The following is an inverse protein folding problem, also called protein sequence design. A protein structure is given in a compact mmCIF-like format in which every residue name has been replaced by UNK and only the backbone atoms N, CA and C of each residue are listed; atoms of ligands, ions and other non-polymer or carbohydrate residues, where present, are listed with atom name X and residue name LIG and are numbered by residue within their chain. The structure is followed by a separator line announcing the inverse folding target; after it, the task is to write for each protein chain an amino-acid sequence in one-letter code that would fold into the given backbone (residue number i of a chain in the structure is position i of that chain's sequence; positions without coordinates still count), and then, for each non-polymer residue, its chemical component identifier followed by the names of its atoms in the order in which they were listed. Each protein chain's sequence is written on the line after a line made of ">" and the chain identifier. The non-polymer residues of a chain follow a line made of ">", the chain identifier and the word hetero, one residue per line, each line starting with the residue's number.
data_IF_027550885823
#
_entry.id   IF_027550885823
#
_cell.length_a   1.000
_cell.length_b   1.000
_cell.length_c   1.000
_cell.angle_alpha   90.00
_cell.angle_beta   90.00
_cell.angle_gamma   90.00
#
_symmetry.space_group_name_H-M   'P 1'
#
loop_
_entity.id
_entity.type
_entity.pdbx_description
1 polymer ?
#
# COMPACT_ATOMS: atom_id res chain seq x y z
N UNK A 1 32.32 5.99 -20.12
CA UNK A 1 32.29 7.12 -19.18
C UNK A 1 30.90 7.25 -19.05
N UNK A 2 29.83 6.95 -19.71
CA UNK A 2 28.55 7.27 -19.29
C UNK A 2 28.10 6.29 -18.12
N UNK A 3 28.59 4.66 -18.51
CA UNK A 3 27.80 3.92 -17.56
C UNK A 3 29.06 4.03 -15.85
N UNK A 4 29.93 4.43 -15.81
CA UNK A 4 30.31 4.98 -14.26
C UNK A 4 29.93 5.95 -13.98
N UNK A 5 29.22 6.97 -14.62
CA UNK A 5 28.55 7.93 -14.14
C UNK A 5 27.28 7.64 -13.80
N UNK A 6 26.74 6.57 -14.12
CA UNK A 6 25.47 6.08 -13.80
C UNK A 6 25.18 5.15 -12.37
N UNK A 7 26.49 4.50 -12.53
CA UNK A 7 27.01 3.40 -11.17
C UNK A 7 27.06 4.55 -9.85
N UNK A 8 28.14 5.71 -10.04
CA UNK A 8 28.34 7.13 -9.10
C UNK A 8 26.61 7.15 -8.83
N UNK A 9 25.92 7.74 -9.30
CA UNK A 9 24.46 7.87 -8.63
C UNK A 9 23.89 7.16 -8.40
N UNK A 10 24.13 5.78 -8.37
CA UNK A 10 23.30 4.79 -7.74
C UNK A 10 23.89 4.09 -6.56
N UNK A 11 25.43 4.99 -6.22
CA UNK A 11 25.77 4.54 -4.78
C UNK A 11 25.57 5.40 -4.14
N UNK A 12 24.82 6.81 -4.77
CA UNK A 12 24.42 7.92 -4.41
C UNK A 12 22.93 7.97 -3.73
N UNK A 13 22.27 6.88 -3.79
CA UNK A 13 20.81 6.70 -3.84
C UNK A 13 21.09 5.87 -2.11
N UNK A 14 22.01 5.31 -1.85
CA UNK A 14 22.55 4.50 -0.14
C UNK A 14 23.14 5.93 0.61
N UNK A 15 23.02 6.84 0.09
CA UNK A 15 23.69 7.62 1.11
C UNK A 15 22.38 8.01 2.20
N UNK A 16 23.28 8.20 3.60
CA UNK A 16 22.37 8.81 4.85
C UNK A 16 21.38 10.02 4.42
N UNK A 17 21.65 11.09 3.64
CA UNK A 17 21.01 12.00 3.60
C UNK A 17 20.27 12.56 2.46
N UNK A 18 19.17 12.82 2.68
CA UNK A 18 18.30 13.04 2.05
C UNK A 18 18.18 14.08 0.33
N UNK A 19 18.79 14.91 1.22
CA UNK A 19 19.09 16.08 -0.14
C UNK A 19 19.81 14.98 -1.43
N UNK A 20 21.26 14.53 -1.17
CA UNK A 20 21.79 13.26 -2.01
C UNK A 20 21.29 12.28 -2.59
N UNK A 21 20.38 11.67 -1.77
CA UNK A 21 19.68 11.00 -2.50
C UNK A 21 18.56 11.30 -3.27
N UNK A 22 18.19 13.01 -3.54
CA UNK A 22 16.62 13.13 -4.21
C UNK A 22 17.93 13.99 -5.36
N UNK A 23 19.00 14.11 -5.07
CA UNK A 23 19.89 14.80 -6.49
C UNK A 23 20.16 13.99 -7.28
N UNK A 24 20.48 12.42 -6.86
CA UNK A 24 20.94 11.30 -7.37
C UNK A 24 19.47 10.87 -8.39
N UNK A 25 18.46 10.57 -7.67
CA UNK A 25 17.17 10.39 -8.27
C UNK A 25 17.03 11.12 -9.29
N UNK A 26 16.99 12.80 -9.29
CA UNK A 26 16.65 13.65 -9.99
C UNK A 26 17.53 13.62 -11.59
N UNK A 27 18.69 13.09 -11.15
CA UNK A 27 19.72 13.10 -12.30
C UNK A 27 19.53 11.53 -13.16
N UNK A 28 19.42 10.46 -12.49
CA UNK A 28 19.21 9.52 -13.00
C UNK A 28 17.85 9.69 -14.24
N UNK A 29 16.51 10.33 -13.36
CA UNK A 29 15.42 10.42 -14.32
C UNK A 29 15.79 11.27 -15.27
N UNK A 30 16.54 12.44 -15.37
CA UNK A 30 17.32 13.18 -16.43
C UNK A 30 18.04 12.19 -17.58
N UNK A 31 18.43 11.43 -17.02
CA UNK A 31 19.34 10.51 -18.13
C UNK A 31 18.16 9.32 -18.72
N UNK A 32 16.98 8.83 -18.27
CA UNK A 32 15.95 7.99 -18.78
C UNK A 32 15.61 8.08 -20.41
N UNK A 33 15.48 9.31 -20.70
CA UNK A 33 15.27 9.76 -22.31
C UNK A 33 15.93 9.70 -23.25
N UNK A 34 17.77 9.31 -22.63
CA UNK A 34 18.49 9.37 -23.47
C UNK A 34 19.46 8.02 -23.40
N UNK A 35 19.18 6.99 -22.25
CA UNK A 35 19.83 6.30 -21.89
C UNK A 35 19.16 5.04 -21.15
N UNK A 36 17.75 5.09 -21.28
CA UNK A 36 16.72 4.24 -20.30
C UNK A 36 17.41 2.53 -20.23
N UNK A 37 17.59 1.78 -21.23
CA UNK A 37 18.47 0.61 -21.15
C UNK A 37 19.56 0.59 -20.18
N UNK A 38 20.36 1.32 -19.93
CA UNK A 38 21.78 1.77 -19.48
C UNK A 38 21.12 1.84 -18.06
N UNK A 39 20.10 2.81 -17.78
CA UNK A 39 19.78 3.14 -16.38
C UNK A 39 19.60 1.59 -15.86
N UNK A 40 18.42 1.34 -16.68
CA UNK A 40 17.76 -0.26 -15.93
C UNK A 40 18.67 -1.34 -15.74
N UNK A 41 19.93 -1.24 -17.07
CA UNK A 41 20.29 -2.40 -16.34
C UNK A 41 21.35 -2.02 -15.35
N UNK A 42 21.54 -0.93 -15.26
CA UNK A 42 21.95 -0.42 -13.91
C UNK A 42 21.53 -0.85 -12.24
N UNK A 43 19.93 -0.62 -12.57
CA UNK A 43 19.43 -0.25 -11.62
C UNK A 43 19.08 -2.03 -11.13
N UNK A 44 19.10 -2.71 -12.01
CA UNK A 44 18.83 -4.19 -12.21
C UNK A 44 19.98 -4.98 -11.42
N UNK A 45 21.01 -4.39 -11.82
CA UNK A 45 22.38 -5.36 -10.74
C UNK A 45 22.38 -4.88 -9.07
N UNK A 46 21.45 -3.62 -9.21
CA UNK A 46 21.27 -3.11 -7.38
C UNK A 46 19.99 -3.95 -6.73
N UNK A 47 18.93 -4.53 -7.89
CA UNK A 47 17.96 -5.04 -6.85
C UNK A 47 17.94 -5.78 -5.74
N UNK A 48 19.13 -6.33 -5.42
CA UNK A 48 19.63 -7.03 -3.88
C UNK A 48 20.46 -6.10 -3.25
N UNK A 49 20.47 -4.58 -3.67
CA UNK A 49 21.47 -4.03 -2.92
C UNK A 49 21.01 -4.23 -1.39
N UNK A 50 22.13 -4.05 -0.01
CA UNK A 50 22.03 -4.36 0.84
C UNK A 50 21.15 -2.75 1.55
N UNK A 51 21.08 -1.73 1.02
CA UNK A 51 20.80 -0.66 1.09
C UNK A 51 19.54 -0.30 0.77
N UNK A 52 18.68 -0.31 1.48
CA UNK A 52 17.37 -0.15 1.53
C UNK A 52 16.84 0.60 0.88
N UNK A 53 17.19 1.74 0.89
CA UNK A 53 17.18 3.18 0.08
C UNK A 53 17.25 3.39 -1.38
N UNK A 54 18.66 1.87 -1.73
CA UNK A 54 18.81 1.97 -3.55
C UNK A 54 17.79 1.03 -4.08
N UNK A 55 17.11 -0.09 -3.25
CA UNK A 55 16.41 -0.70 -3.63
C UNK A 55 14.61 -0.36 -4.17
N UNK A 56 14.69 0.66 -2.81
CA UNK A 56 13.38 1.35 -3.24
C UNK A 56 13.72 2.19 -4.15
N UNK A 57 14.37 3.13 -4.41
CA UNK A 57 14.80 3.92 -5.58
C UNK A 57 14.57 3.73 -6.82
N UNK A 58 15.54 2.28 -6.68
CA UNK A 58 15.46 1.59 -8.12
C UNK A 58 14.09 1.16 -8.34
N UNK A 59 13.18 0.98 -7.77
CA UNK A 59 12.01 0.60 -8.15
C UNK A 59 10.88 1.91 -8.12
N UNK A 60 11.26 2.68 -7.98
CA UNK A 60 10.56 4.33 -7.90
C UNK A 60 10.86 4.67 -9.08
N UNK A 61 12.30 4.16 -9.60
CA UNK A 61 12.84 5.19 -10.95
C UNK A 61 12.16 4.02 -11.71
N UNK A 62 11.81 2.51 -12.34
CA UNK A 62 11.26 1.99 -13.23
C UNK A 62 9.95 2.07 -13.14
N UNK A 63 9.45 3.02 -12.25
CA UNK A 63 8.05 3.86 -12.87
C UNK A 63 7.48 4.88 -13.40
N UNK A 64 9.15 5.58 -13.98
CA UNK A 64 9.27 6.79 -14.53
C UNK A 64 9.58 6.36 -16.13
N UNK A 65 9.89 4.72 -16.35
CA UNK A 65 10.83 4.10 -17.88
C UNK A 65 9.15 3.38 -18.22
N UNK A 66 10.02 3.54 -19.80
CA UNK A 66 9.50 3.26 -20.48
C UNK A 66 9.76 1.53 -20.72
N UNK A 67 8.34 0.73 -22.13
CA UNK A 67 8.83 -0.46 -22.18
C UNK A 67 10.43 -0.71 -22.32
N UNK A 68 11.10 -0.08 -22.97
CA UNK A 68 12.71 0.08 -23.32
C UNK A 68 13.59 -1.13 -22.22
N UNK A 69 12.95 -0.33 -21.23
CA UNK A 69 13.55 -1.33 -19.10
C UNK A 69 12.97 -2.55 -19.36
N UNK A 70 12.25 -3.12 -20.28
CA UNK A 70 11.87 -4.41 -19.79
C UNK A 70 12.75 -5.55 -20.47
N UNK A 71 13.12 -5.16 -21.18
CA UNK A 71 14.89 -6.18 -21.91
C UNK A 71 16.11 -6.38 -20.92
N UNK A 72 16.14 -5.37 -20.39
CA UNK A 72 17.20 -5.47 -18.91
C UNK A 72 16.86 -6.37 -17.77
N UNK A 73 15.61 -6.24 -17.50
CA UNK A 73 14.69 -6.51 -16.55
C UNK A 73 14.44 -7.95 -16.22
N UNK A 74 14.19 -8.70 -17.88
CA UNK A 74 13.50 -9.82 -18.01
C UNK A 74 15.50 -10.67 -17.78
N UNK A 75 16.56 -9.67 -19.13
CA UNK A 75 17.57 -10.80 -18.73
C UNK A 75 17.95 -10.55 -17.56
N UNK A 76 18.34 -9.34 -16.75
CA UNK A 76 19.07 -9.91 -15.39
C UNK A 76 18.47 -10.12 -14.30
N UNK A 77 17.10 -9.42 -14.42
CA UNK A 77 16.14 -9.67 -13.42
C UNK A 77 15.15 -11.40 -13.13
N UNK A 78 14.66 -11.43 -13.91
CA UNK A 78 13.57 -12.53 -13.99
C UNK A 78 14.35 -13.72 -14.24
N UNK A 79 15.87 -13.73 -14.81
CA UNK A 79 16.31 -14.81 -15.18
C UNK A 79 17.73 -15.06 -13.76
N UNK A 80 17.69 -14.09 -12.64
CA UNK A 80 18.37 -14.56 -11.86
C UNK A 80 18.08 -15.33 -11.09
N UNK A 81 19.14 -16.16 -10.48
CA UNK A 81 18.99 -17.67 -9.25
C UNK A 81 18.27 -16.66 -8.23
N UNK A 82 18.18 -15.85 -7.36
CA UNK A 82 17.72 -15.25 -6.57
C UNK A 82 16.06 -14.42 -6.64
N UNK A 83 15.44 -15.29 -5.67
CA UNK A 83 14.30 -15.07 -5.78
C UNK A 83 13.82 -13.00 -5.31
N UNK A 84 14.58 -13.07 -4.82
CA UNK A 84 14.72 -11.78 -3.90
C UNK A 84 14.96 -10.75 -5.28
N UNK A 85 15.68 -11.01 -6.21
CA UNK A 85 15.82 -10.02 -7.28
C UNK A 85 14.94 -10.64 -8.33
N UNK A 86 14.32 -11.52 -8.53
CA UNK A 86 13.02 -11.96 -9.45
C UNK A 86 11.73 -10.96 -8.47
N UNK A 87 11.53 -11.29 -7.39
CA UNK A 87 10.27 -10.23 -7.03
C UNK A 87 10.07 -8.81 -7.14
N UNK A 88 11.40 -8.17 -7.03
CA UNK A 88 11.82 -6.90 -7.43
C UNK A 88 11.73 -6.27 -9.08
N UNK A 89 12.33 -7.21 -9.92
CA UNK A 89 11.82 -7.55 -11.75
C UNK A 89 10.30 -7.65 -11.67
N UNK A 90 9.20 -8.44 -11.07
CA UNK A 90 8.35 -8.65 -10.86
C UNK A 90 7.46 -6.93 -10.59
N UNK A 91 8.15 -6.47 -9.46
CA UNK A 91 7.64 -5.50 -8.95
C UNK A 91 7.77 -4.11 -10.16
N UNK A 92 9.00 -4.57 -10.81
CA UNK A 92 9.27 -3.09 -11.81
C UNK A 92 8.46 -3.28 -13.04
N UNK A 93 7.94 -4.36 -13.60
CA UNK A 93 7.33 -4.64 -14.76
C UNK A 93 6.35 -4.27 -14.36
N UNK A 94 5.85 -4.67 -13.16
CA UNK A 94 4.43 -3.76 -12.96
C UNK A 94 4.18 -2.81 -12.97
N UNK A 95 5.24 -2.02 -12.56
CA UNK A 95 5.42 -0.09 -12.23
C UNK A 95 5.66 0.72 -13.30
N UNK A 96 6.04 -0.11 -14.58
CA UNK A 96 6.24 0.01 -15.85
C UNK A 96 5.41 0.18 -16.46
N UNK A 97 4.10 -0.51 -16.38
CA UNK A 97 2.81 -0.70 -16.81
C UNK A 97 2.68 -0.70 -18.44
N UNK A 98 3.46 -1.20 -18.64
CA UNK A 98 3.38 -1.60 -20.43
C UNK A 98 2.67 -3.08 -20.70
N UNK A 99 1.66 -3.10 -22.09
CA UNK A 99 0.97 -4.40 -21.82
C UNK A 99 2.51 -5.84 -22.34
N UNK A 100 3.56 -4.74 -22.60
CA UNK A 100 4.52 -6.09 -23.70
C UNK A 100 5.26 -6.54 -22.35
N UNK A 101 4.69 -6.19 -20.84
CA UNK A 101 5.40 -6.67 -19.65
C UNK A 101 4.41 -8.13 -19.10
N UNK A 102 3.29 -8.07 -19.63
CA UNK A 102 2.18 -8.65 -19.29
C UNK A 102 2.29 -10.53 -19.81
N UNK A 103 2.88 -10.95 -20.48
CA UNK A 103 2.90 -12.13 -20.75
C UNK A 103 4.53 -12.16 -19.44
N UNK A 104 5.02 -11.58 -18.95
CA UNK A 104 6.03 -11.76 -18.27
C UNK A 104 5.19 -12.20 -16.60
N UNK A 105 4.57 -11.55 -16.51
CA UNK A 105 3.81 -10.86 -15.00
C UNK A 105 2.64 -12.37 -15.17
N UNK A 106 2.28 -13.14 -16.55
CA UNK A 106 1.29 -14.04 -16.34
C UNK A 106 2.10 -15.02 -16.22
N UNK A 107 3.87 -15.25 -17.13
CA UNK A 107 4.27 -16.14 -16.22
C UNK A 107 4.78 -16.31 -14.42
N UNK A 108 4.60 -15.14 -14.37
CA UNK A 108 5.40 -15.08 -13.38
C UNK A 108 3.89 -15.66 -12.02
N UNK A 109 2.76 -16.04 -12.23
CA UNK A 109 2.04 -16.57 -11.30
C UNK A 109 2.39 -17.94 -11.47
N UNK A 110 3.11 -18.84 -12.05
CA UNK A 110 3.51 -20.04 -11.91
C UNK A 110 5.05 -20.61 -11.48
N UNK A 111 5.39 -18.97 -10.67
CA UNK A 111 7.22 -19.41 -10.30
C UNK A 111 6.91 -20.27 -9.19
N UNK A 112 8.10 -21.06 -8.96
CA UNK A 112 7.98 -21.86 -7.77
C UNK A 112 7.81 -20.91 -6.34
N UNK A 113 8.62 -19.78 -6.21
CA UNK A 113 8.16 -18.83 -5.02
C UNK A 113 7.59 -18.52 -4.72
N UNK A 114 6.55 -18.00 -3.67
CA UNK A 114 5.34 -17.68 -3.47
C UNK A 114 5.37 -16.02 -3.90
N UNK A 115 6.47 -15.60 -3.37
CA UNK A 115 6.33 -13.96 -3.21
C UNK A 115 6.69 -13.21 -4.81
N UNK A 116 7.66 -14.55 -6.13
CA UNK A 116 7.32 -13.85 -7.29
C UNK A 116 5.81 -14.37 -7.60
N UNK A 117 5.05 -15.00 -7.23
CA UNK A 117 3.65 -15.19 -7.71
C UNK A 117 2.88 -14.19 -7.53
N UNK A 118 2.99 -13.39 -5.58
CA UNK A 118 2.49 -12.73 -5.31
C UNK A 118 2.61 -11.05 -6.09
N UNK A 119 4.33 -10.65 -6.82
CA UNK A 119 4.20 -9.51 -7.28
C UNK A 119 3.73 -9.23 -8.71
N UNK A 120 3.53 -11.06 -9.31
CA UNK A 120 3.05 -10.70 -10.52
C UNK A 120 1.49 -10.82 -10.66
N UNK A 121 0.77 -11.17 -10.09
CA UNK A 121 -0.58 -11.20 -9.04
C UNK A 121 -0.61 -9.78 -9.17
N UNK A 122 0.20 -8.98 -7.99
CA UNK A 122 0.10 -7.41 -7.38
C UNK A 122 0.15 -6.51 -9.16
N UNK A 123 1.35 -7.25 -10.09
CA UNK A 123 1.40 -6.25 -11.10
C UNK A 123 0.31 -6.57 -11.87
N UNK A 124 -0.42 -7.20 -12.44
CA UNK A 124 -1.40 -7.70 -13.31
C UNK A 124 -2.46 -6.70 -12.78
N UNK A 125 -2.73 -6.36 -11.86
CA UNK A 125 -3.99 -5.60 -11.08
C UNK A 125 -4.34 -4.40 -12.06
N UNK A 126 -2.99 -3.62 -12.81
CA UNK A 126 -3.17 -3.20 -13.72
C UNK A 126 -4.05 -3.49 -14.94
N UNK A 127 -4.32 -4.47 -15.49
CA UNK A 127 -4.26 -4.88 -16.85
C UNK A 127 -5.37 -6.02 -16.87
N UNK A 128 -6.35 -4.73 -16.89
CA UNK A 128 -7.80 -5.07 -17.12
C UNK A 128 -7.62 -5.92 -18.56
N UNK A 129 -8.42 -7.10 -18.92
CA UNK A 129 -8.65 -7.60 -20.01
C UNK A 129 -9.09 -9.15 -19.92
N UNK A 130 -9.72 -10.06 -20.78
CA UNK A 130 -10.16 -11.41 -20.54
C UNK A 130 -9.33 -12.12 -19.97
N UNK A 131 -7.85 -12.50 -21.19
CA UNK A 131 -6.91 -13.37 -21.27
C UNK A 131 -6.22 -13.24 -19.44
N UNK A 132 -6.16 -11.92 -18.85
CA UNK A 132 -5.64 -11.74 -18.02
C UNK A 132 -5.96 -11.88 -16.63
N UNK A 133 -7.54 -11.49 -16.81
CA UNK A 133 -8.56 -11.96 -15.98
C UNK A 133 -8.58 -13.96 -15.45
N UNK A 134 -8.20 -14.72 -16.69
CA UNK A 134 -8.66 -15.44 -16.59
C UNK A 134 -7.09 -16.08 -15.60
N UNK A 135 -6.39 -15.74 -16.21
CA UNK A 135 -5.12 -16.35 -15.57
C UNK A 135 -5.21 -16.43 -14.34
N UNK A 136 -5.61 -14.67 -13.66
CA UNK A 136 -5.40 -14.68 -12.39
C UNK A 136 -6.97 -15.29 -11.64
N UNK A 137 -7.99 -15.75 -12.45
CA UNK A 137 -9.22 -16.73 -11.93
C UNK A 137 -8.44 -18.20 -11.59
N UNK A 138 -7.44 -18.11 -12.57
CA UNK A 138 -6.61 -20.10 -12.41
C UNK A 138 -5.90 -19.49 -10.73
N UNK A 139 -5.21 -18.24 -10.87
CA UNK A 139 -4.18 -18.33 -9.27
C UNK A 139 -4.79 -18.23 -8.43
N UNK A 140 -5.91 -18.02 -8.18
CA UNK A 140 -7.17 -18.03 -7.13
C UNK A 140 -7.54 -19.39 -6.42
N UNK A 141 -6.78 -20.68 -6.84
CA UNK A 141 -6.31 -21.91 -6.47
C UNK A 141 -4.90 -22.10 -6.09
N UNK A 142 -3.79 -20.74 -6.33
CA UNK A 142 -2.66 -21.00 -5.56
C UNK A 142 -3.33 -21.50 -3.99
N UNK A 143 -1.89 -22.37 -4.15
CA UNK A 143 -1.49 -23.20 -2.85
C UNK A 143 -1.41 -22.06 -1.68
N UNK A 144 -0.20 -21.06 -2.03
CA UNK A 144 0.01 -20.17 -0.66
C UNK A 144 -1.04 -19.17 -0.40
N UNK A 145 -1.76 -19.07 1.03
CA UNK A 145 -3.02 -18.06 1.23
C UNK A 145 -2.63 -16.96 0.65
N UNK A 146 -1.26 -16.08 0.81
CA UNK A 146 -1.35 -14.82 0.55
C UNK A 146 -1.15 -14.72 -0.72
N UNK A 147 -0.93 -15.43 -1.27
CA UNK A 147 -0.83 -15.44 -3.64
C UNK A 147 -2.87 -14.84 -3.41
N UNK A 148 -3.18 -16.26 -3.15
CA UNK A 148 -5.57 -16.32 -3.59
C UNK A 148 -5.48 -14.98 -2.93
N UNK A 149 -5.08 -14.42 -1.55
CA UNK A 149 -5.28 -13.36 -1.49
C UNK A 149 -5.35 -11.84 -1.97
N UNK A 150 -3.99 -12.10 -2.58
CA UNK A 150 -3.54 -10.64 -3.41
C UNK A 150 -4.16 -10.98 -4.87
N UNK A 151 -4.55 -12.28 -5.47
CA UNK A 151 -5.37 -12.55 -6.88
C UNK A 151 -6.52 -12.12 -6.64
N UNK A 152 -6.96 -12.63 -5.14
CA UNK A 152 -8.51 -11.93 -5.44
C UNK A 152 -8.68 -10.30 -5.50
N UNK A 153 -7.58 -9.49 -4.51
CA UNK A 153 -7.50 -8.08 -4.78
C UNK A 153 -7.16 -7.78 -6.00
N UNK A 154 -6.55 -8.30 -6.96
CA UNK A 154 -5.91 -7.77 -8.32
C UNK A 154 -7.23 -8.05 -9.07
N UNK A 155 -7.76 -9.37 -8.95
CA UNK A 155 -9.20 -9.69 -9.66
C UNK A 155 -10.46 -8.20 -9.26
N UNK A 156 -10.77 -7.74 -7.89
CA UNK A 156 -11.43 -7.11 -7.62
C UNK A 156 -11.59 -5.39 -8.55
N UNK A 157 -10.16 -5.46 -9.65
CA UNK A 157 -10.04 -3.67 -10.32
C UNK A 157 -10.02 -4.10 -11.41
N UNK A 158 -10.42 -5.78 -12.05
CA UNK A 158 -10.90 -6.20 -13.20
C UNK A 158 -12.42 -5.90 -13.62
N UNK A 159 -12.89 -5.25 -13.07
CA UNK A 159 -14.99 -5.09 -13.10
C UNK A 159 -15.53 -5.74 -13.23
N UNK A 160 -16.19 -6.16 -14.15
CA UNK A 160 -17.56 -7.55 -13.64
C UNK A 160 -17.12 -8.65 -13.46
N UNK A 161 -16.01 -8.85 -14.37
CA UNK A 161 -15.64 -10.65 -14.52
C UNK A 161 -15.19 -10.71 -13.32
N UNK A 162 -13.95 -10.06 -13.14
CA UNK A 162 -13.20 -10.46 -11.92
C UNK A 162 -13.87 -10.07 -10.71
N UNK A 163 -14.81 -9.44 -10.33
CA UNK A 163 -15.80 -9.41 -9.08
C UNK A 163 -16.79 -10.78 -8.85
N UNK A 164 -16.85 -11.52 -10.22
CA UNK A 164 -18.43 -12.42 -10.13
C UNK A 164 -16.94 -14.16 -10.15
N UNK A 165 -15.58 -13.94 -10.73
CA UNK A 165 -14.45 -14.70 -10.37
C UNK A 165 -14.27 -14.97 -8.45
N UNK A 166 -14.39 -13.49 -8.53
CA UNK A 166 -13.84 -13.65 -6.60
C UNK A 166 -15.18 -14.03 -5.83
N UNK A 167 -16.31 -14.13 -5.88
CA UNK A 167 -17.24 -13.93 -5.42
C UNK A 167 -17.80 -15.74 -5.68
N UNK A 168 -17.62 -16.60 -6.62
CA UNK A 168 -17.94 -17.91 -7.64
C UNK A 168 -16.73 -18.63 -6.39
N UNK A 169 -15.74 -17.84 -6.25
CA UNK A 169 -14.35 -18.81 -5.61
C UNK A 169 -14.84 -19.17 -4.47
N UNK A 170 -15.74 -18.29 -3.75
CA UNK A 170 -16.31 -19.03 -2.08
C UNK A 170 -15.02 -19.05 -0.71
N UNK A 171 -14.25 -17.99 -0.26
CA UNK A 171 -12.94 -18.28 0.39
C UNK A 171 -13.43 -19.30 1.49
N UNK A 172 -13.08 -21.12 1.12
CA UNK A 172 -13.05 -21.81 1.95
C UNK A 172 -12.32 -22.33 2.99
N UNK A 173 -11.96 -21.62 3.96
CA UNK A 173 -11.43 -22.48 5.12
C UNK A 173 -10.02 -22.27 5.23
N UNK A 174 -9.95 -21.04 6.35
CA UNK A 174 -9.08 -21.26 7.37
C UNK A 174 -9.83 -20.19 8.45
N UNK A 175 -10.47 -20.49 9.67
CA UNK A 175 -10.51 -19.64 10.42
C UNK A 175 -9.78 -18.51 11.36
N UNK A 176 -8.55 -19.11 11.23
CA UNK A 176 -6.97 -18.27 11.56
C UNK A 176 -6.93 -17.46 10.54
N UNK A 177 -7.31 -17.50 9.33
CA UNK A 177 -6.73 -16.46 7.80
C UNK A 177 -7.73 -15.12 8.82
N UNK A 178 -8.98 -15.52 8.96
CA UNK A 178 -9.97 -14.44 8.94
C UNK A 178 -9.82 -13.90 10.60
N UNK A 179 -9.16 -14.50 11.42
CA UNK A 179 -8.65 -13.80 13.12
C UNK A 179 -7.38 -12.91 12.47
N UNK A 180 -6.18 -13.13 11.26
CA UNK A 180 -5.10 -13.16 11.36
C UNK A 180 -4.63 -11.41 10.36
N UNK A 181 -5.65 -11.56 9.37
CA UNK A 181 -5.62 -10.67 8.54
C UNK A 181 -7.57 -9.96 8.63
N UNK A 182 -7.32 -8.20 8.99
CA UNK A 182 -8.40 -7.44 8.74
C UNK A 182 -7.59 -6.70 7.60
N UNK A 183 -8.40 -6.73 6.72
CA UNK A 183 -8.38 -5.91 5.62
C UNK A 183 -8.00 -4.33 6.49
N UNK A 184 -7.13 -3.60 5.52
CA UNK A 184 -7.72 -1.83 6.00
C UNK A 184 -8.74 -1.54 5.41
N UNK A 185 -9.72 -1.00 6.45
CA UNK A 185 -11.14 -0.44 6.51
C UNK A 185 -10.30 0.29 5.53
N UNK A 186 -11.43 0.52 3.94
CA UNK A 186 -11.22 1.38 3.03
C UNK A 186 -10.99 3.00 3.88
N UNK A 187 -9.95 3.73 2.76
CA UNK A 187 -9.89 4.95 3.62
C UNK A 187 -11.81 5.84 3.31
N UNK A 188 -12.33 6.49 4.39
CA UNK A 188 -13.66 6.60 4.02
C UNK A 188 -13.98 7.68 3.26
N UNK A 189 -14.85 7.83 2.06
CA UNK A 189 -14.69 9.07 1.32
C UNK A 189 -15.05 10.63 1.87
N UNK A 190 -14.17 11.01 1.90
CA UNK A 190 -15.00 12.54 2.09
C UNK A 190 -13.93 13.38 3.00
N UNK A 191 -14.21 14.49 3.60
CA UNK A 191 -13.30 15.50 4.64
C UNK A 191 -13.87 15.21 6.01
N UNK A 192 -13.09 15.30 7.24
CA UNK A 192 -13.30 16.00 8.05
C UNK A 192 -14.01 16.77 8.85
N UNK A 193 -14.70 16.82 10.15
CA UNK A 193 -15.40 18.30 10.31
C UNK A 193 -16.43 17.62 11.32
N UNK A 194 -17.39 18.70 11.53
CA UNK A 194 -18.47 18.45 12.37
C UNK A 194 -19.18 18.27 11.96
N UNK A 195 -19.88 16.93 12.78
CA UNK A 195 -20.81 15.83 12.64
C UNK A 195 -21.78 15.94 13.06
N UNK A 196 -21.83 16.52 14.34
CA UNK A 196 -23.52 16.96 15.63
C UNK A 196 -22.98 18.74 16.06
N UNK A 197 -23.52 19.50 16.04
CA UNK A 197 -23.26 20.38 16.76
C UNK A 197 -23.95 20.61 18.05
N UNK A 198 -23.79 21.41 19.04
CA UNK A 198 -24.21 21.15 20.17
C UNK A 198 -24.06 22.83 21.04
N UNK A 199 -24.70 22.63 21.98
CA UNK A 199 -24.51 23.91 23.04
C UNK A 199 -23.73 23.65 24.08
N UNK A 200 -23.08 22.81 23.71
CA UNK A 200 -21.97 22.48 24.93
C UNK A 200 -21.12 23.30 25.52
N UNK A 201 -20.94 23.56 26.46
CA UNK A 201 -19.76 24.33 27.04
C UNK A 201 -18.79 23.31 28.29
N UNK A 202 -18.10 23.38 27.60
CA UNK A 202 -16.45 22.59 28.11
C UNK A 202 -16.04 23.14 29.46
N UNK A 203 -16.82 22.40 30.71
CA UNK A 203 -15.89 23.09 32.03
C UNK A 203 -14.13 22.55 32.23
N UNK A 204 -13.64 23.64 32.85
CA UNK A 204 -12.68 22.64 33.37
C UNK A 204 -12.51 21.26 34.00
N UNK A 205 -11.25 20.71 33.89
CA UNK A 205 -11.13 19.40 35.05
C UNK A 205 -12.16 18.46 34.83
N UNK A 206 -12.63 18.04 33.22
CA UNK A 206 -13.49 17.04 33.09
C UNK A 206 -12.99 16.84 31.47
N UNK A 207 -13.17 15.34 31.33
CA UNK A 207 -13.32 14.68 30.03
C UNK A 207 -14.31 14.36 29.04
N UNK A 208 -14.08 15.38 28.17
CA UNK A 208 -15.15 14.75 27.54
C UNK A 208 -15.16 14.14 25.87
N UNK A 209 -15.89 13.19 25.65
CA UNK A 209 -16.17 12.06 25.30
C UNK A 209 -17.44 11.81 24.12
N UNK A 210 -17.17 11.30 22.85
CA UNK A 210 -18.09 10.43 22.63
C UNK A 210 -18.38 9.05 22.91
N UNK A 211 -19.71 8.83 23.61
CA UNK A 211 -20.52 7.44 24.07
C UNK A 211 -20.46 6.41 23.29
N UNK A 212 -20.19 5.10 23.64
CA UNK A 212 -20.84 4.09 22.51
C UNK A 212 -22.18 4.18 22.06
N UNK A 213 -23.23 4.94 22.69
CA UNK A 213 -24.60 5.21 22.53
C UNK A 213 -24.08 6.61 22.09
N UNK A 214 -23.25 6.52 21.09
CA UNK A 214 -23.03 7.65 19.99
C UNK A 214 -23.57 9.57 20.80
N UNK A 215 -23.65 9.76 22.19
CA UNK A 215 -24.00 10.80 22.71
C UNK A 215 -22.64 11.34 23.30
N UNK A 216 -22.48 12.30 23.94
CA UNK A 216 -21.54 13.08 24.48
C UNK A 216 -21.54 12.52 26.18
N UNK A 217 -20.65 12.25 26.92
CA UNK A 217 -20.19 12.25 27.62
C UNK A 217 -18.70 12.66 28.91
N UNK A 218 -19.11 13.15 29.93
CA UNK A 218 -18.19 13.89 30.58
C UNK A 218 -17.52 12.96 31.53
N UNK A 219 -16.47 12.80 32.72
CA UNK A 219 -15.21 12.39 33.39
C UNK A 219 -14.81 13.41 34.30
N UNK A 220 -14.84 13.14 35.45
CA UNK A 220 -13.64 14.40 36.61
C UNK A 220 -12.48 13.23 35.95
N UNK A 221 -11.47 14.61 35.54
CA UNK A 221 -10.75 14.05 35.72
C UNK A 221 -9.69 13.98 36.82
N UNK A 222 -8.78 12.87 36.80
CA UNK A 222 -8.33 12.82 38.17
C UNK A 222 -7.09 13.98 38.43
N UNK A 223 -6.25 13.92 39.37
CA UNK A 223 -5.16 15.11 39.87
C UNK A 223 -5.01 14.91 41.32
N UNK A 224 -3.57 14.76 41.39
CA UNK A 224 -2.69 14.22 42.09
C UNK A 224 -3.53 13.07 42.66
N UNK A 225 -3.60 13.25 44.14
CA UNK A 225 -4.12 11.94 45.14
C UNK A 225 -5.95 12.49 45.06
N UNK A 226 -6.89 13.22 44.36
CA UNK A 226 -8.17 13.33 43.99
C UNK A 226 -8.58 12.05 42.88
N UNK A 227 -9.23 11.36 43.37
CA UNK A 227 -9.80 10.26 42.13
C UNK A 227 -10.75 10.84 41.53
N UNK A 228 -10.59 10.46 39.50
CA UNK A 228 -11.05 10.61 39.10
C UNK A 228 -12.58 9.57 39.14
N UNK A 229 -13.26 10.05 37.58
CA UNK A 229 -14.75 9.40 37.63
C UNK A 229 -15.98 10.29 37.31
N UNK A 230 -17.43 9.41 37.70
CA UNK A 230 -18.30 9.98 37.40
C UNK A 230 -18.71 10.57 36.32
N UNK A 231 -19.05 9.37 35.32
CA UNK A 231 -19.44 9.41 34.42
C UNK A 231 -20.92 10.22 33.75
N UNK A 232 -21.22 11.31 33.21
CA UNK A 232 -22.45 11.81 33.05
C UNK A 232 -22.67 12.09 31.82
N UNK A 233 -23.92 11.57 31.07
CA UNK A 233 -24.20 12.20 29.90
C UNK A 233 -24.43 13.80 29.86
N UNK A 234 -24.10 14.56 28.92
CA UNK A 234 -24.07 15.91 28.91
C UNK A 234 -24.77 16.42 28.10
N UNK A 235 -24.47 15.98 26.62
CA UNK A 235 -25.50 16.05 25.26
C UNK A 235 -25.93 14.87 24.45
N UNK A 236 -27.11 15.08 24.32
CA UNK A 236 -27.95 13.78 23.02
C UNK A 236 -27.09 14.19 21.73
N UNK A 237 -26.48 13.31 21.04
CA UNK A 237 -25.92 13.85 19.44
C UNK A 237 -26.53 12.80 18.29
N UNK A 238 -26.29 11.64 18.97
CA UNK A 238 -26.85 10.15 18.36
C UNK A 238 -26.14 9.99 17.23
N UNK A 239 -25.04 10.25 17.75
CA UNK A 239 -23.66 10.32 16.46
C UNK A 239 -23.31 8.41 16.32
N UNK A 240 -23.67 8.25 14.56
CA UNK A 240 -23.17 6.56 14.75
C UNK A 240 -21.63 6.99 14.12
N UNK A 241 -21.08 5.88 14.58
CA UNK A 241 -19.46 5.66 14.56
C UNK A 241 -19.34 5.60 13.23
N UNK A 242 -18.62 5.80 12.46
CA UNK A 242 -17.87 4.81 10.89
C UNK A 242 -16.56 4.78 11.16
N UNK A 243 -16.22 3.02 10.33
CA UNK A 243 -15.20 2.87 10.90
C UNK A 243 -13.85 3.90 9.79
N UNK A 244 -12.92 3.88 10.22
CA UNK A 244 -11.99 4.71 9.47
C UNK A 244 -12.14 6.47 9.81
N UNK A 245 -12.19 7.01 11.03
CA UNK A 245 -12.58 7.77 11.48
C UNK A 245 -12.38 8.04 12.94
N UNK A 246 -11.47 9.06 13.61
CA UNK A 246 -11.48 9.34 14.97
C UNK A 246 -12.33 10.19 15.24
N UNK A 247 -13.43 10.33 16.06
CA UNK A 247 -14.55 10.84 16.53
C UNK A 247 -14.01 11.75 18.30
N UNK A 248 -14.14 13.05 18.34
CA UNK A 248 -13.98 13.93 19.24
C UNK A 248 -14.56 14.78 19.47
N UNK A 249 -14.80 15.35 20.67
CA UNK A 249 -15.25 16.79 21.03
C UNK A 249 -14.40 17.99 20.90
N UNK A 250 -14.77 19.09 19.54
CA UNK A 250 -13.82 19.98 19.56
C UNK A 250 -14.14 21.00 20.83
N UNK A 251 -12.89 22.20 20.30
CA UNK A 251 -13.30 23.23 21.20
C UNK A 251 -14.79 24.16 21.84
N UNK A 252 -15.37 23.92 20.55
CA UNK A 252 -16.84 24.38 20.62
C UNK A 252 -17.87 23.69 21.34
N UNK A 253 -17.49 22.39 22.25
CA UNK A 253 -18.30 21.32 22.51
C UNK A 253 -19.19 20.80 21.70
N UNK A 254 -19.06 20.29 20.10
CA UNK A 254 -19.71 19.87 19.29
C UNK A 254 -19.07 18.48 18.59
N UNK A 255 -19.62 17.33 18.24
CA UNK A 255 -19.06 16.29 18.08
C UNK A 255 -18.45 16.25 16.69
N UNK A 256 -16.66 16.37 16.66
CA UNK A 256 -16.12 16.59 15.51
C UNK A 256 -15.55 15.09 15.01
N UNK A 257 -15.08 14.74 13.72
CA UNK A 257 -14.87 13.58 13.34
C UNK A 257 -13.18 14.17 12.26
N UNK A 258 -12.04 12.82 12.04
CA UNK A 258 -10.96 13.16 11.53
C UNK A 258 -10.67 12.12 11.16
N UNK A 259 -9.95 12.15 9.87
CA UNK A 259 -9.16 10.38 9.39
C UNK A 259 -8.48 9.63 10.54
N UNK A 260 -8.75 8.76 11.02
CA UNK A 260 -7.74 7.47 12.03
C UNK A 260 -6.74 7.95 11.35
N UNK A 261 -5.39 8.58 11.62
CA UNK A 261 -3.79 7.90 11.89
C UNK A 261 -3.48 6.72 12.31
N UNK A 262 -3.48 5.28 11.41
CA UNK A 262 -3.15 3.95 12.20
C UNK A 262 -1.52 4.66 12.64
N UNK A 263 -0.73 3.93 14.12
CA UNK A 263 0.04 4.16 14.78
C UNK A 263 0.47 3.25 13.87
N UNK A 264 2.15 3.40 14.11
CA UNK A 264 3.17 2.70 12.99
C UNK A 264 2.76 1.21 13.73
#
# INVERSE_FOLDING_TARGET
>A
MARNDIEELISHLGRDDDAGRRSAIAQLESKIPHSEKQVASALVDHLDDDNHFVRQSALALFSRMSEQALEPIINGGLNSDDFFVQRAAMDAIGRIGSDTGVPYLVKGLTSSDHYVRWQAAKGLAQFPGGDVTAALTEALRDRHPLVRDRVAASLMRHGADGKAAVEDWKPGRSRKLRQKYKPPVPKPEGDGGVVAETDLEKESGYLYYLGKDGNIWRTRMARGTVPGGGAEKVANTGVTRERGWLYYIDKRGNVSRTLLKRGG
#
